data_IF_432529725426
#
_entry.id   IF_432529725426
#
_cell.length_a   1.000
_cell.length_b   1.000
_cell.length_c   1.000
_cell.angle_alpha   90.00
_cell.angle_beta   90.00
_cell.angle_gamma   90.00
#
_symmetry.space_group_name_H-M   'P 1'
#
loop_
_entity.id
_entity.type
_entity.pdbx_description
1 polymer ?
#
# COMPACT_ATOMS: atom_id res chain seq x y z
N UNK A 1 16.91 0.42 -11.98
CA UNK A 1 18.11 1.23 -12.19
C UNK A 1 17.74 2.54 -13.35
N UNK A 2 17.48 2.47 -14.42
CA UNK A 2 17.36 3.22 -15.35
C UNK A 2 15.66 4.01 -14.90
N UNK A 3 15.38 4.03 -13.95
CA UNK A 3 13.95 4.99 -13.51
C UNK A 3 14.40 5.47 -11.93
N UNK A 4 15.61 5.38 -12.14
CA UNK A 4 15.92 5.99 -9.95
C UNK A 4 16.86 7.20 -10.48
N UNK A 5 17.30 7.89 -11.62
CA UNK A 5 18.20 9.10 -11.80
C UNK A 5 19.49 8.25 -11.38
N UNK A 6 20.09 9.67 -11.62
CA UNK A 6 21.92 9.40 -11.38
C UNK A 6 21.86 9.32 -10.10
N UNK A 7 21.64 10.23 -9.29
CA UNK A 7 22.09 10.59 -7.94
C UNK A 7 21.57 8.90 -6.46
N UNK A 8 20.67 8.33 -7.24
CA UNK A 8 20.56 7.48 -5.84
C UNK A 8 21.07 5.91 -6.12
N UNK A 9 21.39 5.72 -4.66
CA UNK A 9 22.24 4.15 -4.10
C UNK A 9 21.38 3.61 -4.62
N UNK A 10 21.33 2.74 -5.84
CA UNK A 10 20.01 1.73 -6.14
C UNK A 10 20.23 0.54 -5.12
N UNK A 11 21.23 0.61 -4.72
CA UNK A 11 21.83 -0.83 -3.85
C UNK A 11 20.79 -1.46 -2.62
N UNK A 12 20.69 -0.19 -2.00
CA UNK A 12 20.11 -0.06 -0.67
C UNK A 12 18.37 -0.58 -1.10
N UNK A 13 17.77 0.35 -1.90
CA UNK A 13 16.73 -0.56 -2.93
C UNK A 13 17.13 -2.11 -3.14
N UNK A 14 17.50 -2.40 -3.84
CA UNK A 14 18.42 -3.72 -4.40
C UNK A 14 18.08 -4.79 -3.20
N UNK A 15 18.63 -4.32 -2.03
CA UNK A 15 18.69 -5.10 -0.96
C UNK A 15 17.44 -5.32 -0.27
N UNK A 16 16.94 -4.16 -0.09
CA UNK A 16 15.22 -4.70 0.23
C UNK A 16 14.63 -5.38 -0.52
N UNK A 17 14.70 -4.89 -1.67
CA UNK A 17 13.60 -5.89 -2.70
C UNK A 17 14.07 -7.57 -2.53
N UNK A 18 15.53 -7.72 -2.34
CA UNK A 18 16.20 -8.79 -2.29
C UNK A 18 15.09 -10.08 -1.46
N UNK A 19 15.59 -8.89 0.37
CA UNK A 19 14.69 -9.28 1.23
C UNK A 19 13.36 -9.52 1.05
N UNK A 20 12.57 -8.94 0.06
CA UNK A 20 11.19 -9.18 -0.04
C UNK A 20 10.69 -10.64 -1.06
N UNK A 21 11.83 -11.17 -1.51
CA UNK A 21 12.42 -12.71 -2.60
C UNK A 21 11.57 -13.73 -1.53
N UNK A 22 12.17 -13.21 0.26
CA UNK A 22 12.11 -14.43 0.73
C UNK A 22 10.94 -14.48 1.79
N UNK A 23 10.13 -13.57 1.40
CA UNK A 23 8.08 -13.71 2.08
C UNK A 23 8.19 -14.96 1.00
N UNK A 24 6.70 -15.47 1.35
CA UNK A 24 5.50 -16.11 0.97
C UNK A 24 5.42 -15.75 -0.59
N UNK A 25 4.58 -14.26 -0.60
CA UNK A 25 4.20 -13.62 -1.21
C UNK A 25 3.83 -12.36 -1.28
N UNK A 26 3.34 -11.56 -2.29
CA UNK A 26 3.34 -10.56 -2.07
C UNK A 26 1.30 -9.85 -2.69
N UNK A 27 0.75 -8.92 -2.09
CA UNK A 27 -0.60 -8.65 -2.26
C UNK A 27 -0.26 -7.03 -2.65
N UNK A 28 -0.48 -6.94 -4.21
CA UNK A 28 -0.81 -5.41 -4.86
C UNK A 28 -1.74 -5.21 -4.57
N UNK A 29 -2.33 -3.66 -4.03
CA UNK A 29 -3.34 -2.97 -3.85
C UNK A 29 -3.71 -1.77 -4.75
N UNK A 30 -4.67 -2.06 -5.48
CA UNK A 30 -5.16 -1.01 -6.76
C UNK A 30 -6.69 -0.28 -6.10
N UNK A 31 -6.65 0.75 -7.31
CA UNK A 31 -8.11 1.75 -6.54
C UNK A 31 -7.77 1.87 -8.45
N UNK A 32 -9.18 1.13 -8.84
CA UNK A 32 -10.28 1.46 -9.85
C UNK A 32 -10.56 2.82 -11.06
N UNK A 33 -9.35 3.42 -11.79
CA UNK A 33 -9.69 5.01 -11.94
C UNK A 33 -11.08 4.92 -12.56
N UNK A 34 -11.60 4.57 -13.35
CA UNK A 34 -12.62 4.61 -13.91
C UNK A 34 -13.58 3.92 -13.08
N UNK A 35 -14.09 3.47 -12.08
CA UNK A 35 -14.89 3.66 -11.10
C UNK A 35 -15.48 4.96 -10.55
N UNK A 36 -13.88 5.34 -9.83
CA UNK A 36 -13.42 6.93 -9.38
C UNK A 36 -14.07 8.24 -10.03
N UNK A 37 -13.88 7.66 -11.63
CA UNK A 37 -13.82 9.29 -12.32
C UNK A 37 -15.72 8.98 -12.76
N UNK A 38 -16.04 7.81 -12.93
CA UNK A 38 -17.54 7.72 -12.88
C UNK A 38 -18.38 8.18 -11.78
N UNK A 39 -17.94 7.98 -10.66
CA UNK A 39 -18.34 8.64 -9.56
C UNK A 39 -18.60 9.87 -9.53
N UNK A 40 -17.34 10.51 -9.73
CA UNK A 40 -16.97 12.05 -10.26
C UNK A 40 -17.97 12.72 -10.75
N UNK A 41 -18.48 11.68 -12.03
CA UNK A 41 -18.81 12.58 -13.06
C UNK A 41 -20.33 12.31 -12.80
N UNK A 42 -20.99 11.34 -12.01
CA UNK A 42 -22.32 11.18 -11.55
C UNK A 42 -22.94 11.90 -10.37
N UNK A 43 -21.53 12.35 -9.62
CA UNK A 43 -22.21 13.28 -8.23
C UNK A 43 -20.79 14.18 -8.21
N UNK A 44 -20.97 15.85 -9.10
CA UNK A 44 -20.15 16.23 -9.17
C UNK A 44 -19.68 17.41 -7.60
N UNK A 45 -21.05 17.25 -7.06
CA UNK A 45 -20.60 17.92 -5.70
C UNK A 45 -19.34 17.84 -4.70
N UNK A 46 -19.34 15.98 -5.16
CA UNK A 46 -18.59 15.37 -4.29
C UNK A 46 -17.66 15.06 -4.99
N UNK A 47 -16.98 15.69 -6.20
CA UNK A 47 -16.02 14.96 -6.92
C UNK A 47 -14.65 14.85 -6.62
N UNK A 48 -14.21 15.56 -5.61
CA UNK A 48 -12.90 16.01 -5.02
C UNK A 48 -12.98 14.51 -3.74
N UNK A 49 -14.30 14.61 -3.45
CA UNK A 49 -14.02 13.33 -2.29
C UNK A 49 -13.99 12.09 -2.94
N UNK A 50 -14.27 11.78 -3.63
CA UNK A 50 -14.51 10.47 -4.07
C UNK A 50 -13.10 9.60 -4.88
N UNK A 51 -12.04 10.71 -4.62
CA UNK A 51 -10.62 10.22 -4.76
C UNK A 51 -10.06 10.11 -3.39
N UNK A 52 -10.45 11.09 -2.16
CA UNK A 52 -10.21 10.47 -1.36
C UNK A 52 -10.64 9.28 -0.69
N UNK A 53 -12.22 9.09 -0.84
CA UNK A 53 -12.67 7.81 -0.13
C UNK A 53 -11.84 6.38 -1.33
N UNK A 54 -11.85 6.58 -2.33
CA UNK A 54 -10.71 6.34 -3.00
C UNK A 54 -9.87 5.54 -1.80
N UNK A 55 -8.51 6.46 -1.92
CA UNK A 55 -7.46 5.70 -0.85
C UNK A 55 -7.88 5.31 0.40
N UNK A 56 -9.23 6.26 1.36
CA UNK A 56 -9.63 5.33 2.53
C UNK A 56 -9.57 4.03 2.61
N UNK A 57 -10.72 3.84 1.33
CA UNK A 57 -11.13 2.47 0.90
C UNK A 57 -9.99 1.42 1.17
N UNK A 58 -8.84 1.90 0.06
CA UNK A 58 -7.96 0.97 0.32
C UNK A 58 -7.12 0.77 1.71
N UNK A 59 -6.85 2.10 2.30
CA UNK A 59 -6.17 1.92 3.32
C UNK A 59 -6.55 0.98 4.50
N UNK A 60 -8.59 0.55 4.52
CA UNK A 60 -9.19 0.29 5.27
C UNK A 60 -9.29 -1.39 5.17
N UNK A 61 -9.16 -1.73 3.71
CA UNK A 61 -8.31 -3.13 3.09
C UNK A 61 -7.33 -3.64 3.26
N UNK A 62 -6.15 -2.44 3.07
CA UNK A 62 -4.81 -3.11 3.33
C UNK A 62 -4.56 -2.93 5.21
N UNK A 63 -5.56 -2.30 6.08
CA UNK A 63 -5.52 -3.03 7.24
C UNK A 63 -5.87 -4.08 7.77
N UNK A 64 -7.44 -4.19 7.01
CA UNK A 64 -8.07 -5.96 7.10
C UNK A 64 -7.45 -6.68 7.18
N UNK A 65 -6.73 -7.01 5.88
CA UNK A 65 -6.06 -7.87 5.51
C UNK A 65 -4.85 -8.25 6.24
N UNK A 66 -4.11 -6.92 6.54
CA UNK A 66 -2.99 -7.41 7.86
C UNK A 66 -3.48 -8.13 9.18
N UNK A 67 -4.03 -7.35 9.27
CA UNK A 67 -4.96 -7.71 10.68
C UNK A 67 -4.96 -9.42 10.22
N UNK A 68 -6.09 -9.63 9.42
CA UNK A 68 -6.88 -11.08 9.02
C UNK A 68 -4.75 -11.56 8.96
N UNK A 69 -3.79 -11.79 8.23
CA UNK A 69 -2.92 -12.31 7.99
C UNK A 69 -2.07 -12.65 9.62
N UNK A 70 -1.81 -11.10 10.53
CA UNK A 70 -1.65 -11.20 11.66
C UNK A 70 -2.26 -12.05 12.69
N UNK A 71 -3.55 -12.55 12.53
CA UNK A 71 -4.49 -13.17 13.59
C UNK A 71 -4.06 -14.91 14.01
N UNK A 72 -3.60 -14.91 12.14
CA UNK A 72 -3.19 -16.18 11.60
C UNK A 72 -1.17 -16.37 12.05
N UNK A 73 -0.67 -15.25 13.06
CA UNK A 73 0.76 -15.32 12.83
C UNK A 73 1.84 -15.76 11.73
N UNK A 74 0.66 -14.74 10.15
CA UNK A 74 1.51 -14.99 9.09
C UNK A 74 2.17 -13.05 9.32
N UNK A 75 3.48 -12.97 9.37
CA UNK A 75 4.02 -12.27 9.03
C UNK A 75 4.15 -11.45 7.80
N UNK A 76 3.74 -9.86 8.07
CA UNK A 76 3.83 -9.08 7.08
C UNK A 76 4.66 -7.57 6.97
N UNK A 77 4.66 -6.72 5.70
CA UNK A 77 4.69 -5.18 6.09
C UNK A 77 4.29 -4.05 4.82
N UNK A 78 4.13 -3.32 4.90
CA UNK A 78 3.20 -2.53 3.95
C UNK A 78 4.87 -1.51 3.23
N UNK A 79 4.88 -1.33 2.16
CA UNK A 79 5.64 -0.92 0.97
C UNK A 79 4.97 0.02 -0.05
N UNK A 80 5.84 1.08 -0.79
CA UNK A 80 5.12 1.95 -1.71
C UNK A 80 6.49 1.71 -2.71
N UNK A 81 6.43 1.21 -3.47
CA UNK A 81 7.34 1.46 -4.68
C UNK A 81 6.73 1.71 -5.89
N UNK A 82 5.66 1.88 -5.76
CA UNK A 82 4.84 2.79 -6.49
C UNK A 82 5.53 4.29 -6.78
N UNK A 83 5.34 4.86 -7.98
CA UNK A 83 4.73 4.48 -9.33
C UNK A 83 5.99 3.39 -9.91
N UNK A 84 7.61 3.37 -9.37
CA UNK A 84 8.28 3.04 -10.21
C UNK A 84 8.20 1.53 -10.94
N UNK A 85 7.32 0.17 -10.16
CA UNK A 85 7.25 -0.63 -10.82
C UNK A 85 5.93 -0.98 -11.46
N UNK A 86 5.30 0.53 -11.24
CA UNK A 86 3.67 0.16 -12.43
C UNK A 86 3.60 -0.18 -13.43
N UNK A 87 4.53 0.07 -14.37
CA UNK A 87 4.71 -0.31 -15.71
C UNK A 87 4.83 -1.20 -16.00
N UNK A 88 5.53 -2.08 -15.08
CA UNK A 88 6.65 -3.47 -15.23
C UNK A 88 5.31 -4.71 -14.74
N UNK A 89 4.95 -3.99 -13.48
CA UNK A 89 4.07 -4.98 -12.98
C UNK A 89 2.47 -5.09 -13.76
N UNK A 90 1.85 -3.94 -14.10
CA UNK A 90 0.57 -4.02 -15.25
C UNK A 90 1.01 -5.00 -16.26
N UNK A 91 2.12 -4.78 -17.07
CA UNK A 91 2.24 -5.34 -18.24
C UNK A 91 2.57 -6.81 -17.94
N UNK A 92 3.52 -7.12 -16.85
CA UNK A 92 3.80 -8.54 -16.65
C UNK A 92 2.64 -9.69 -16.11
N UNK A 93 1.67 -9.02 -15.48
CA UNK A 93 0.47 -9.40 -15.02
C UNK A 93 -0.75 -8.90 -15.54
N UNK A 94 -1.00 -8.52 -16.98
CA UNK A 94 -2.27 -8.01 -17.68
C UNK A 94 -3.05 -7.04 -16.82
N UNK A 95 -3.16 -6.14 -16.15
CA UNK A 95 -3.34 -5.43 -15.07
C UNK A 95 -4.19 -4.44 -15.89
N UNK A 96 -5.66 -4.10 -15.97
CA UNK A 96 -6.07 -2.76 -16.48
C UNK A 96 -5.34 -1.12 -16.11
N UNK A 97 -5.14 -0.76 -17.33
CA UNK A 97 -3.86 0.51 -17.08
C UNK A 97 -4.96 1.50 -16.27
N UNK A 98 -5.92 1.25 -16.21
CA UNK A 98 -7.09 2.43 -15.21
C UNK A 98 -7.06 2.06 -13.92
N UNK A 99 -6.06 0.07 -13.68
CA UNK A 99 -5.83 0.83 -12.00
C UNK A 99 -4.74 1.23 -11.48
N UNK A 100 -5.16 1.81 -10.65
CA UNK A 100 -3.73 2.73 -9.95
C UNK A 100 -3.23 2.25 -8.68
N UNK A 101 -1.80 1.06 -8.68
CA UNK A 101 -1.14 0.82 -7.94
C UNK A 101 -1.38 1.52 -6.83
N UNK A 102 -1.49 1.20 -5.34
CA UNK A 102 -1.38 2.22 -4.42
C UNK A 102 -0.50 1.53 -3.25
N UNK A 103 0.00 0.19 -3.22
CA UNK A 103 0.46 -0.05 -2.21
C UNK A 103 1.11 -2.10 -2.51
N UNK A 104 2.14 -2.30 -1.83
CA UNK A 104 2.46 -3.71 -1.84
C UNK A 104 3.09 -4.19 -0.55
N UNK A 105 2.01 -5.45 -0.34
CA UNK A 105 2.33 -6.25 0.95
C UNK A 105 2.62 -7.17 0.85
N UNK A 106 4.60 -7.53 0.97
CA UNK A 106 5.02 -8.34 1.15
C UNK A 106 4.88 -9.55 2.53
N UNK A 107 4.11 -10.79 2.43
CA UNK A 107 3.76 -11.59 3.29
C UNK A 107 4.63 -13.10 4.11
N UNK A 108 4.62 -13.80 4.67
CA UNK A 108 5.28 -15.05 5.05
C UNK A 108 5.28 -15.35 6.64
N UNK A 109 6.12 -15.81 6.59
CA UNK A 109 6.99 -16.49 8.62
C UNK A 109 7.19 -15.69 8.94
N UNK A 110 6.83 -15.06 9.86
CA UNK A 110 7.56 -14.38 10.92
C UNK A 110 9.38 -15.17 11.05
N UNK A 111 10.30 -14.42 11.28
CA UNK A 111 11.34 -14.44 11.21
C UNK A 111 11.89 -14.04 12.09
N UNK A 112 11.79 -12.16 12.18
CA UNK A 112 12.30 -11.68 13.53
C UNK A 112 10.81 -11.03 14.00
N UNK A 113 10.98 -11.11 15.27
CA UNK A 113 9.87 -9.86 16.66
C UNK A 113 9.53 -8.44 16.00
N UNK A 114 8.71 -8.04 16.00
CA UNK A 114 8.25 -6.87 15.98
C UNK A 114 8.93 -5.47 16.79
N UNK A 115 9.88 -4.47 16.85
CA UNK A 115 10.30 -3.71 17.07
C UNK A 115 9.49 -3.09 18.12
N UNK A 116 9.86 -2.20 19.23
CA UNK A 116 8.92 -1.21 19.86
C UNK A 116 8.25 -0.09 19.07
N UNK A 117 7.09 -0.29 19.65
CA UNK A 117 6.38 1.29 18.62
C UNK A 117 6.37 2.35 19.94
N UNK A 118 6.51 2.92 19.96
CA UNK A 118 6.01 4.22 20.23
C UNK A 118 4.90 4.80 20.12
N UNK A 119 4.45 5.36 21.17
CA UNK A 119 2.94 5.94 21.16
C UNK A 119 2.89 7.51 21.39
N UNK A 120 2.22 8.64 20.87
CA UNK A 120 1.89 9.94 21.51
C UNK A 120 1.19 9.73 22.60
N UNK A 121 0.64 11.06 23.40
CA UNK A 121 -0.17 10.77 24.62
C UNK A 121 -1.56 10.58 23.46
N UNK A 122 -2.20 10.00 24.67
CA UNK A 122 -3.95 9.72 23.94
C UNK A 122 -4.03 11.22 24.38
N UNK A 123 -3.99 12.21 25.16
CA UNK A 123 -4.08 13.26 25.74
C UNK A 123 -4.35 13.88 24.22
N UNK A 124 -3.06 14.18 23.48
CA UNK A 124 -2.75 14.79 22.11
C UNK A 124 -4.13 14.05 21.28
N UNK A 125 -4.32 13.63 21.43
CA UNK A 125 -5.20 12.83 20.00
C UNK A 125 -6.24 12.61 20.44
N UNK A 126 -6.96 12.99 22.02
CA UNK A 126 -8.53 12.53 21.66
C UNK A 126 -9.23 13.42 22.50
N UNK A 127 -10.27 13.85 21.94
CA UNK A 127 -11.07 14.76 23.24
C UNK A 127 -12.47 14.39 23.49
N UNK A 128 -12.51 14.39 25.10
CA UNK A 128 -13.67 13.53 25.33
C UNK A 128 -14.50 15.00 26.00
N UNK A 129 -15.84 14.87 25.47
CA UNK A 129 -16.96 15.57 26.30
C UNK A 129 -18.17 14.91 26.67
N UNK A 130 -18.80 15.50 27.76
CA UNK A 130 -19.61 14.77 28.33
C UNK A 130 -21.07 15.50 27.87
#
# INVERSE_FOLDING_TARGET
KNTMGPDREFQATADKIDNFKHSHGTILYFEDQDVVEGLQNQMPNYAENFAVWSTQTNAMHQFAVWTALGTKGIGASLQHYNPLVDVAVTEAFDIPKTWKLVAQMPFGNIRDEAGEKAFQDVKDRFLVRK
#
